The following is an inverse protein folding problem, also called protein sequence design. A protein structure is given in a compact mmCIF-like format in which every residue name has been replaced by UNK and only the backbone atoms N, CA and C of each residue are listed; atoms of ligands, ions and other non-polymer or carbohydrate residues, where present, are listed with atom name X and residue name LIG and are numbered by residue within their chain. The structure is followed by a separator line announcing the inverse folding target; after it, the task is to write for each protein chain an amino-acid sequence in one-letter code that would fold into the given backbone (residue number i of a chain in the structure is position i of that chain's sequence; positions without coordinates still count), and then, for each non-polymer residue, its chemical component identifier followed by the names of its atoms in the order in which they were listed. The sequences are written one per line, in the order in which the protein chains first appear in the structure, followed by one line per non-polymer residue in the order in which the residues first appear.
data_IF_329526952443
#
_entry.id   IF_329526952443
#
_cell.length_a   1.000
_cell.length_b   1.000
_cell.length_c   1.000
_cell.angle_alpha   90.00
_cell.angle_beta   90.00
_cell.angle_gamma   90.00
#
_symmetry.space_group_name_H-M   'P 1'
#
loop_
_entity.id
_entity.type
_entity.pdbx_description
1 polymer ?
#
# COMPACT_ATOMS: atom_id res chain seq x y z
N UNK A 1 -16.68 3.34 -5.54
CA UNK A 1 -16.36 3.05 -4.98
C UNK A 1 -15.04 3.00 -4.40
N UNK A 2 -15.27 3.79 -3.30
CA UNK A 2 -13.84 5.01 -2.51
C UNK A 2 -12.57 4.10 -2.11
N UNK A 3 -12.65 2.74 -2.41
CA UNK A 3 -11.54 1.59 -1.42
C UNK A 3 -10.10 2.11 -2.65
N UNK A 4 -10.69 2.32 -4.10
CA UNK A 4 -9.90 2.14 -4.92
C UNK A 4 -9.06 3.89 -5.00
N UNK A 5 -9.72 4.92 -3.96
CA UNK A 5 -8.91 6.21 -3.81
C UNK A 5 -8.47 5.59 -1.97
N UNK A 6 -7.31 5.63 -1.56
CA UNK A 6 -6.85 5.70 0.01
C UNK A 6 -6.43 6.96 -0.46
N UNK A 7 -7.10 8.12 0.54
CA UNK A 7 -6.05 9.23 0.90
C UNK A 7 -5.85 10.51 0.18
N UNK A 8 -6.36 11.22 -0.18
CA UNK A 8 -5.96 12.52 -0.22
C UNK A 8 -7.01 13.49 -0.76
N UNK A 9 -6.28 14.75 -1.44
CA UNK A 9 -7.04 15.96 -1.79
C UNK A 9 -7.20 15.32 -3.25
N UNK A 10 -8.29 15.54 -3.68
CA UNK A 10 -8.72 15.86 -5.18
C UNK A 10 -7.87 16.70 -6.30
N UNK A 11 -6.89 17.89 -5.16
CA UNK A 11 -6.69 18.47 -6.09
C UNK A 11 -4.68 18.47 -6.36
N UNK A 12 -4.44 16.82 -6.27
CA UNK A 12 -3.71 16.09 -6.86
C UNK A 12 -3.30 14.71 -7.83
N UNK A 13 -4.71 14.23 -8.22
CA UNK A 13 -4.85 13.53 -9.14
C UNK A 13 -6.58 13.28 -9.59
N UNK A 14 -6.49 13.23 -10.41
CA UNK A 14 -7.43 12.81 -11.61
C UNK A 14 -7.96 10.97 -11.34
N UNK A 15 -9.34 10.93 -11.17
CA UNK A 15 -9.65 9.85 -11.43
C UNK A 15 -9.00 8.65 -12.51
N UNK A 16 -8.62 7.66 -12.54
CA UNK A 16 -8.03 7.00 -13.71
C UNK A 16 -9.46 6.16 -14.17
N UNK A 17 -9.53 6.26 -15.45
CA UNK A 17 -11.47 5.31 -15.98
C UNK A 17 -10.22 4.09 -16.76
N UNK A 18 -10.33 2.88 -15.97
CA UNK A 18 -10.31 1.49 -16.27
C UNK A 18 -11.23 0.64 -17.23
N UNK A 19 -10.79 0.14 -18.36
CA UNK A 19 -11.23 -0.97 -18.69
C UNK A 19 -12.60 -1.94 -17.82
N UNK A 20 -13.71 -2.38 -18.27
CA UNK A 20 -14.60 -3.27 -17.47
C UNK A 20 -13.96 -4.48 -17.15
N UNK A 21 -13.22 -5.11 -17.87
CA UNK A 21 -12.89 -6.27 -17.28
C UNK A 21 -12.08 -5.99 -16.15
N UNK A 22 -10.99 -4.72 -16.15
CA UNK A 22 -9.47 -4.78 -15.29
C UNK A 22 -10.63 -4.09 -14.02
N UNK A 23 -11.62 -3.19 -14.24
CA UNK A 23 -12.67 -2.90 -13.08
C UNK A 23 -13.30 -4.09 -12.10
N UNK A 24 -13.49 -5.60 -13.01
CA UNK A 24 -14.15 -6.38 -12.60
C UNK A 24 -13.37 -6.89 -11.40
N UNK A 25 -11.86 -6.90 -12.11
CA UNK A 25 -10.84 -7.81 -11.76
C UNK A 25 -10.44 -6.91 -10.11
N UNK A 26 -10.22 -5.49 -10.10
CA UNK A 26 -10.00 -4.76 -9.08
C UNK A 26 -10.95 -5.19 -7.98
N UNK A 27 -12.05 -5.08 -8.61
CA UNK A 27 -12.88 -5.29 -7.47
C UNK A 27 -12.94 -6.58 -6.62
N UNK A 28 -12.93 -7.52 -7.33
CA UNK A 28 -12.61 -8.94 -6.91
C UNK A 28 -11.54 -8.72 -6.07
N UNK A 29 -10.52 -8.33 -5.98
CA UNK A 29 -9.39 -7.71 -5.15
C UNK A 29 -9.59 -7.13 -4.42
N UNK A 30 -10.29 -6.14 -4.18
CA UNK A 30 -10.76 -5.50 -3.23
C UNK A 30 -11.83 -5.93 -2.09
N UNK A 31 -12.64 -7.21 -2.83
CA UNK A 31 -13.51 -7.33 -1.49
C UNK A 31 -12.47 -8.50 -0.87
N UNK A 32 -11.57 -9.01 -1.94
CA UNK A 32 -10.80 -10.09 -0.87
C UNK A 32 -10.15 -9.56 -0.11
N UNK A 33 -9.55 -8.50 -0.08
CA UNK A 33 -9.39 -7.60 1.01
C UNK A 33 -10.01 -7.29 1.94
N UNK A 34 -11.19 -6.75 1.83
CA UNK A 34 -11.86 -6.51 2.90
C UNK A 34 -12.12 -7.19 3.71
N UNK A 35 -12.50 -8.75 2.85
CA UNK A 35 -12.82 -9.98 3.75
C UNK A 35 -11.76 -10.22 4.36
N UNK A 36 -10.60 -9.96 4.05
CA UNK A 36 -9.45 -10.28 5.00
C UNK A 36 -9.37 -9.41 6.02
N UNK A 37 -9.72 -8.47 6.04
CA UNK A 37 -9.87 -7.39 7.17
C UNK A 37 -8.48 -6.36 6.82
N UNK A 38 -7.57 -6.48 5.59
CA UNK A 38 -6.48 -5.89 5.30
C UNK A 38 -6.35 -4.10 5.48
N UNK A 39 -8.13 -3.82 4.74
CA UNK A 39 -8.59 -3.16 4.67
C UNK A 39 -10.02 -2.35 5.10
N UNK A 40 -10.29 -1.37 5.29
CA UNK A 40 -11.77 -1.30 6.21
C UNK A 40 -11.99 0.24 5.32
N UNK A 41 -13.67 0.07 4.96
CA UNK A 41 -14.18 1.54 4.49
C UNK A 41 -14.43 2.78 4.94
N UNK A 42 -14.01 3.81 4.56
CA UNK A 42 -13.84 4.70 5.81
C UNK A 42 -15.26 6.10 4.76
N UNK A 43 -16.09 6.73 5.35
CA UNK A 43 -16.64 8.09 4.98
C UNK A 43 -15.98 9.14 4.91
N UNK A 44 -15.33 9.64 5.55
CA UNK A 44 -14.53 10.93 5.56
C UNK A 44 -12.70 11.01 4.96
N UNK A 45 -12.72 11.26 3.91
CA UNK A 45 -11.30 11.20 2.93
C UNK A 45 -11.01 12.57 2.98
N UNK A 46 -9.49 12.52 3.42
CA UNK A 46 -8.72 14.03 3.48
C UNK A 46 -8.24 13.53 2.16
N UNK A 47 -7.64 12.61 2.10
CA UNK A 47 -7.47 12.21 0.83
C UNK A 47 -7.01 11.27 -0.03
N UNK A 48 -6.86 11.21 -1.59
CA UNK A 48 -7.55 10.38 -2.21
C UNK A 48 -6.37 9.66 -3.29
N UNK A 49 -6.29 8.67 -3.53
CA UNK A 49 -4.81 8.14 -4.22
C UNK A 49 -5.73 6.94 -5.72
N UNK A 50 -4.85 6.82 -6.10
CA UNK A 50 -5.44 5.85 -7.64
C UNK A 50 -4.87 4.69 -7.30
N UNK A 51 -5.39 3.66 -7.40
CA UNK A 51 -5.05 2.58 -7.70
C UNK A 51 -4.40 2.04 -8.97
N UNK A 52 -2.91 1.49 -8.98
CA UNK A 52 -2.49 0.99 -9.85
C UNK A 52 -2.23 -0.39 -10.32
N UNK A 53 -3.32 -0.94 -10.99
CA UNK A 53 -3.22 -2.76 -11.50
C UNK A 53 -2.12 -3.29 -11.86
N UNK A 54 -0.91 -3.99 -11.02
CA UNK A 54 -0.13 -4.91 -11.80
C UNK A 54 -0.55 -6.17 -12.24
N UNK A 55 -0.31 -6.58 -13.58
CA UNK A 55 -0.21 -7.70 -13.92
C UNK A 55 0.40 -8.79 -13.38
N UNK A 56 0.49 -10.00 -12.69
CA UNK A 56 0.94 -11.15 -12.18
C UNK A 56 1.14 -12.07 -13.31
N UNK A 57 2.34 -12.59 -13.58
CA UNK A 57 2.71 -13.70 -14.31
C UNK A 57 1.56 -14.80 -14.47
N UNK A 58 0.88 -14.85 -13.41
CA UNK A 58 -0.37 -15.96 -13.79
C UNK A 58 -1.50 -15.00 -13.92
N UNK A 59 -1.37 -14.06 -14.80
CA UNK A 59 -2.26 -13.37 -15.20
C UNK A 59 -3.54 -12.58 -14.24
N UNK A 60 -3.40 -12.91 -13.03
CA UNK A 60 -3.92 -12.46 -11.82
C UNK A 60 -3.51 -10.94 -11.68
N UNK A 61 -4.37 -10.10 -11.38
CA UNK A 61 -4.15 -8.55 -10.81
C UNK A 61 -4.05 -8.08 -9.77
N UNK A 62 -2.44 -8.08 -8.92
CA UNK A 62 -2.45 -7.07 -8.19
C UNK A 62 -3.04 -5.31 -8.34
N UNK A 63 -3.79 -4.94 -6.88
CA UNK A 63 -3.68 -3.92 -6.81
C UNK A 63 -2.89 -3.01 -6.17
N UNK A 64 -1.76 -2.05 -6.50
CA UNK A 64 -1.18 -1.40 -5.66
C UNK A 64 -1.72 0.33 -5.23
N UNK A 65 -1.35 1.19 -4.97
CA UNK A 65 -1.55 2.11 -4.62
C UNK A 65 -0.46 3.18 -4.78
N UNK A 66 -0.89 4.29 -5.79
CA UNK A 66 -0.80 5.79 -5.99
C UNK A 66 -0.01 6.18 -4.64
N UNK A 67 1.10 6.61 -4.44
CA UNK A 67 1.17 7.31 -2.98
C UNK A 67 2.29 9.17 -3.19
N UNK A 68 2.59 8.67 -4.84
CA UNK A 68 3.36 9.47 -5.35
C UNK A 68 3.03 11.10 -4.95
N UNK A 69 2.23 11.57 -4.99
CA UNK A 69 1.64 13.02 -4.35
C UNK A 69 1.52 12.70 -2.64
N UNK A 70 1.02 11.92 -2.14
CA UNK A 70 1.06 11.56 -0.82
C UNK A 70 2.87 11.89 0.08
N UNK A 71 3.41 11.16 -1.07
CA UNK A 71 5.00 11.53 -0.62
C UNK A 71 6.04 12.46 -0.25
N UNK A 72 5.08 13.10 -1.66
CA UNK A 72 5.70 14.99 -1.85
C UNK A 72 4.93 15.59 -0.83
N UNK A 73 3.99 15.19 -0.33
CA UNK A 73 3.04 15.98 0.95
C UNK A 73 3.50 15.45 2.17
N UNK A 74 4.02 14.42 2.42
CA UNK A 74 4.26 14.45 3.86
C UNK A 74 5.55 15.03 3.93
N UNK A 75 5.94 14.93 5.68
CA UNK A 75 7.15 15.13 6.26
C UNK A 75 8.00 14.11 6.37
N UNK A 76 9.15 14.13 6.15
CA UNK A 76 9.86 13.22 6.59
C UNK A 76 10.31 12.48 7.67
N UNK A 77 10.49 11.22 7.82
CA UNK A 77 10.74 11.49 9.64
C UNK A 77 12.56 11.97 9.61
N UNK A 78 12.57 12.38 10.67
CA UNK A 78 13.64 12.93 11.17
C UNK A 78 14.59 11.27 11.39
N UNK A 79 13.56 10.36 11.69
CA UNK A 79 14.95 9.27 12.21
C UNK A 79 15.19 8.71 10.93
N UNK A 80 16.47 8.34 10.99
CA UNK A 80 17.44 7.59 9.63
C UNK A 80 17.24 5.97 9.82
N UNK A 81 16.73 5.66 9.04
CA UNK A 81 17.03 3.50 8.95
C UNK A 81 18.34 3.77 9.38
N UNK A 82 18.27 2.25 10.50
CA UNK A 82 19.44 2.11 10.85
C UNK A 82 20.40 1.41 9.96
N UNK A 83 21.64 2.16 9.79
CA UNK A 83 22.37 0.65 9.07
C UNK A 83 22.60 -0.83 9.69
N UNK A 84 22.53 -1.59 8.21
CA UNK A 84 22.50 -2.71 8.78
C UNK A 84 23.90 -3.33 9.09
N UNK A 85 24.51 -2.73 9.03
CA UNK A 85 25.88 -3.65 9.66
C UNK A 85 25.74 -3.16 11.10
N UNK A 86 25.84 -2.00 11.65
CA UNK A 86 25.10 -2.21 13.58
C UNK A 86 23.95 -3.00 13.70
N UNK A 87 22.95 -3.26 12.74
CA UNK A 87 22.26 -4.15 13.09
C UNK A 87 22.50 -5.42 13.78
N UNK A 88 23.52 -6.08 12.30
CA UNK A 88 24.21 -7.25 12.48
C UNK A 88 25.43 -7.31 13.79
N UNK A 89 25.72 -6.31 14.05
CA UNK A 89 26.41 -6.05 15.50
C UNK A 89 25.63 -5.95 17.01
N UNK A 90 24.41 -5.42 16.85
CA UNK A 90 24.09 -5.69 17.75
C UNK A 90 23.07 -7.01 18.14
N UNK A 91 22.80 -7.76 17.45
CA UNK A 91 22.24 -9.22 17.20
C UNK A 91 23.53 -10.14 17.74
N UNK A 92 24.67 -10.27 17.08
CA UNK A 92 25.89 -11.00 17.41
C UNK A 92 25.97 -11.07 19.06
N UNK A 93 26.32 -12.23 18.81
CA UNK A 93 26.79 -12.64 20.28
C UNK A 93 25.41 -13.05 21.44
N UNK A 94 24.00 -12.88 20.50
CA UNK A 94 23.05 -13.54 21.40
C UNK A 94 22.45 -14.78 21.29
N UNK A 95 22.44 -15.33 21.76
CA UNK A 95 21.84 -17.09 21.40
C UNK A 95 20.64 -16.79 20.67
N UNK A 96 19.41 -15.83 21.23
CA UNK A 96 17.91 -16.42 20.46
C UNK A 96 17.60 -14.64 20.16
N UNK A 97 16.79 -14.89 19.69
CA UNK A 97 16.14 -14.12 18.06
C UNK A 97 14.62 -13.90 18.23
N UNK A 98 14.09 -12.58 17.68
CA UNK A 98 13.10 -12.52 17.74
C UNK A 98 12.90 -11.47 16.53
N UNK A 99 12.04 -12.17 14.90
CA UNK A 99 11.56 -10.96 14.38
C UNK A 99 10.43 -10.89 13.73
N UNK A 100 10.04 -9.71 13.46
CA UNK A 100 8.95 -9.05 13.55
C UNK A 100 8.62 -8.64 11.50
N UNK A 101 8.14 -9.73 10.89
CA UNK A 101 8.25 -9.13 9.12
C UNK A 101 6.88 -8.71 9.14
N UNK A 102 6.67 -7.68 8.41
CA UNK A 102 5.32 -7.17 8.26
C UNK A 102 4.82 -7.66 6.11
N UNK A 103 4.46 -8.78 6.54
CA UNK A 103 3.94 -9.20 5.66
C UNK A 103 2.83 -8.78 4.47
N UNK A 104 2.65 -8.03 3.76
CA UNK A 104 1.72 -7.61 3.06
C UNK A 104 2.00 -7.91 1.55
N UNK A 105 1.10 -8.45 0.82
CA UNK A 105 0.67 -8.67 -0.59
C UNK A 105 -0.05 -7.62 -1.37
#
# INVERSE_FOLDING_TARGET
MFIHRIFYSRKFQHARIFHTEIKGQIFKEVQKLLAARFIKPIQHLRWLSNIMPVKKKNEQIRCSVDFRNLNKTCQNDEFPLPNIDLLVDFVAGNAMFSFMDKFSE
#
